data_IF_598670478201
#
_entry.id   IF_598670478201
#
_cell.length_a   1.000
_cell.length_b   1.000
_cell.length_c   1.000
_cell.angle_alpha   90.00
_cell.angle_beta   90.00
_cell.angle_gamma   90.00
#
_symmetry.space_group_name_H-M   'P 1'
#
loop_
_entity.id
_entity.type
_entity.pdbx_description
1 polymer ?
#
# COMPACT_ATOMS: atom_id res chain seq x y z
N UNK A 1 35.18 10.58 12.32
CA UNK A 1 33.37 9.75 12.72
C UNK A 1 32.86 10.08 10.75
N UNK A 2 32.75 8.61 10.39
CA UNK A 2 32.29 8.49 9.13
C UNK A 2 30.82 8.88 8.75
N UNK A 3 30.25 9.72 8.82
CA UNK A 3 28.71 9.98 9.28
C UNK A 3 28.34 9.85 7.43
N UNK A 4 27.36 8.85 7.44
CA UNK A 4 26.39 8.68 6.20
C UNK A 4 25.52 9.77 6.11
N UNK A 5 25.84 10.99 4.79
CA UNK A 5 25.02 12.12 4.64
C UNK A 5 23.89 11.77 3.80
N UNK A 6 22.74 10.85 4.28
CA UNK A 6 21.63 10.72 4.03
C UNK A 6 20.19 10.87 4.48
N UNK A 7 19.02 11.63 3.33
CA UNK A 7 17.67 11.92 4.39
C UNK A 7 17.46 10.51 4.61
N UNK A 8 16.96 10.00 5.77
CA UNK A 8 16.49 8.50 6.22
C UNK A 8 15.11 9.10 6.87
N UNK A 9 14.78 10.33 7.35
CA UNK A 9 12.90 10.69 7.31
C UNK A 9 12.90 11.38 6.51
N UNK A 10 11.59 11.32 5.95
CA UNK A 10 11.07 12.46 5.08
C UNK A 10 9.88 12.84 4.99
N UNK A 11 8.93 13.23 4.37
CA UNK A 11 7.55 13.46 4.17
C UNK A 11 7.16 14.69 2.76
N UNK A 12 6.67 14.29 2.30
CA UNK A 12 6.29 14.81 0.54
C UNK A 12 4.61 14.75 0.53
N UNK A 13 5.08 16.04 -0.14
CA UNK A 13 3.10 16.31 -0.95
C UNK A 13 3.04 16.16 -1.67
N UNK A 14 2.57 15.56 -3.25
CA UNK A 14 2.54 15.73 -4.66
C UNK A 14 1.09 15.20 -5.09
N UNK A 15 1.24 15.35 -6.50
CA UNK A 15 -0.17 14.99 -7.16
C UNK A 15 0.35 14.48 -8.62
N UNK A 16 -0.45 13.38 -8.49
CA UNK A 16 -0.19 12.53 -9.94
C UNK A 16 -1.83 12.13 -10.38
N UNK A 17 -1.97 13.06 -11.69
CA UNK A 17 -2.93 12.38 -12.34
C UNK A 17 -4.40 13.58 -11.83
N UNK A 18 -4.14 14.53 -11.06
CA UNK A 18 -4.79 15.15 -10.02
C UNK A 18 -5.19 14.59 -9.07
N UNK A 19 -4.59 13.67 -8.43
CA UNK A 19 -4.99 12.83 -6.97
C UNK A 19 -4.05 13.89 -6.19
N UNK A 20 -3.95 14.03 -5.16
CA UNK A 20 -2.91 14.28 -4.17
C UNK A 20 -3.25 13.38 -3.16
N UNK A 21 -1.72 13.12 -3.14
CA UNK A 21 -0.71 12.04 -2.04
C UNK A 21 0.00 12.48 -1.39
N UNK A 22 0.33 11.85 -0.41
CA UNK A 22 1.00 12.72 1.11
C UNK A 22 1.88 11.35 1.48
N UNK A 23 3.18 11.19 1.22
CA UNK A 23 3.91 9.93 1.60
C UNK A 23 4.85 10.63 2.94
N UNK A 24 5.17 9.99 4.20
CA UNK A 24 6.26 10.04 5.39
C UNK A 24 6.67 8.13 5.64
N UNK A 25 7.61 8.49 5.82
CA UNK A 25 8.76 8.19 6.14
C UNK A 25 9.73 7.68 7.36
N UNK A 26 9.71 7.07 8.31
CA UNK A 26 10.54 7.16 9.67
C UNK A 26 11.23 5.73 9.76
N UNK A 27 12.50 6.26 9.49
CA UNK A 27 13.68 4.88 9.84
C UNK A 27 13.92 4.92 11.28
N UNK A 28 14.14 5.98 12.03
CA UNK A 28 14.57 5.97 13.17
C UNK A 28 13.23 5.48 14.40
N UNK A 29 12.92 4.91 13.78
CA UNK A 29 11.68 3.71 14.45
C UNK A 29 12.55 2.53 14.85
N UNK A 30 11.72 2.45 16.46
CA UNK A 30 12.68 1.34 17.60
C UNK A 30 11.55 -0.02 17.84
N UNK A 31 11.15 -0.88 17.16
CA UNK A 31 10.35 -1.66 16.98
C UNK A 31 10.17 -2.22 18.72
N UNK A 32 9.36 -2.84 19.22
CA UNK A 32 9.48 -3.79 20.48
C UNK A 32 9.57 -4.94 19.93
N UNK A 33 10.35 -5.36 20.67
CA UNK A 33 10.93 -6.65 21.10
C UNK A 33 9.69 -7.85 20.37
N UNK A 34 10.32 -8.76 19.46
CA UNK A 34 9.68 -9.36 18.54
C UNK A 34 8.91 -8.51 17.79
N UNK A 35 8.49 -7.48 17.61
CA UNK A 35 8.29 -6.73 16.93
C UNK A 35 8.41 -6.41 15.25
N UNK A 36 7.55 -5.66 14.48
CA UNK A 36 7.95 -5.27 12.94
C UNK A 36 7.52 -3.84 12.94
N UNK A 37 7.88 -3.64 11.22
CA UNK A 37 7.50 -2.38 10.27
C UNK A 37 6.42 -2.11 10.77
N UNK A 38 5.86 -0.79 11.50
CA UNK A 38 4.48 -0.36 10.80
C UNK A 38 4.37 0.52 9.62
N UNK A 39 3.22 0.39 9.19
CA UNK A 39 2.81 0.50 7.69
C UNK A 39 1.65 0.78 8.00
N UNK A 40 1.31 2.33 7.32
CA UNK A 40 -0.44 2.89 7.43
C UNK A 40 -0.43 3.21 5.77
N UNK A 41 -1.69 3.10 4.89
CA UNK A 41 -1.89 3.35 3.69
C UNK A 41 -3.25 3.82 3.57
N UNK A 42 -3.92 5.25 3.43
CA UNK A 42 -4.89 5.25 3.34
C UNK A 42 -5.45 5.94 2.12
N UNK A 43 -6.82 5.17 1.22
CA UNK A 43 -7.41 5.97 0.10
C UNK A 43 -8.62 6.00 0.00
N UNK A 44 -8.74 7.47 -0.22
CA UNK A 44 -10.31 7.87 0.27
C UNK A 44 -10.79 7.77 -0.84
N UNK A 45 -11.96 7.54 -1.29
CA UNK A 45 -12.92 7.15 -2.20
C UNK A 45 -14.03 8.09 -1.86
N UNK A 46 -15.05 8.26 -3.46
CA UNK A 46 -16.29 8.42 -3.05
C UNK A 46 -17.59 8.17 -2.22
N UNK A 47 -17.64 6.70 -2.08
CA UNK A 47 -18.60 6.25 -1.20
C UNK A 47 -17.71 5.29 -0.05
N UNK A 48 -16.57 4.88 0.00
CA UNK A 48 -15.54 4.15 1.11
C UNK A 48 -14.12 4.99 1.16
N UNK A 49 -13.40 4.34 2.27
CA UNK A 49 -12.07 4.48 2.45
C UNK A 49 -11.55 3.25 2.71
N UNK A 50 -10.75 2.67 1.79
CA UNK A 50 -9.77 1.87 2.27
C UNK A 50 -8.76 2.34 2.89
N UNK A 51 -8.20 1.45 4.19
CA UNK A 51 -6.88 1.66 4.95
C UNK A 51 -6.22 0.17 5.10
N UNK A 52 -5.11 0.11 4.66
CA UNK A 52 -4.73 -0.71 5.04
C UNK A 52 -3.43 -0.50 6.18
N UNK A 53 -3.69 -1.70 7.30
CA UNK A 53 -2.71 -1.21 8.70
C UNK A 53 -1.99 -2.15 8.83
N UNK A 54 -0.68 -2.12 9.52
CA UNK A 54 0.25 -2.78 9.77
C UNK A 54 0.74 -2.65 10.81
N UNK A 55 0.58 -2.63 12.39
CA UNK A 55 1.33 -2.36 13.84
C UNK A 55 1.24 -3.19 14.96
N UNK A 56 1.65 -2.37 15.84
CA UNK A 56 1.42 -3.83 17.29
C UNK A 56 0.03 -4.59 17.64
N UNK A 57 -0.78 -3.26 17.08
CA UNK A 57 -2.02 -3.96 17.55
C UNK A 57 -3.05 -5.20 16.73
N UNK A 58 -2.22 -5.27 15.35
CA UNK A 58 -2.65 -6.48 14.51
C UNK A 58 -1.43 -7.59 14.37
N UNK A 59 -0.43 -7.47 15.22
CA UNK A 59 0.34 -8.19 15.19
C UNK A 59 1.58 -8.47 14.18
N UNK A 60 1.70 -7.00 13.76
CA UNK A 60 2.51 -6.88 12.52
C UNK A 60 1.80 -7.41 11.15
N UNK A 61 1.14 -7.96 11.01
CA UNK A 61 -0.08 -8.21 9.99
C UNK A 61 -0.59 -7.54 9.70
N UNK A 62 -0.41 -7.50 7.78
CA UNK A 62 -0.91 -6.18 7.01
C UNK A 62 -2.68 -6.44 6.73
N UNK A 63 -3.18 -6.00 7.14
CA UNK A 63 -4.89 -5.86 7.29
C UNK A 63 -5.63 -5.14 6.64
N UNK A 64 -7.02 -5.29 5.35
CA UNK A 64 -7.11 -4.20 4.47
C UNK A 64 -8.40 -3.92 5.10
N UNK A 65 -9.08 -2.73 5.50
CA UNK A 65 -10.49 -2.74 6.35
C UNK A 65 -10.65 -1.76 4.83
N UNK A 66 -12.16 -1.87 5.15
CA UNK A 66 -13.42 -0.76 4.27
C UNK A 66 -14.17 -0.23 5.08
N UNK A 67 -13.97 1.51 5.43
CA UNK A 67 -15.05 1.81 5.98
C UNK A 67 -15.65 2.60 5.54
N UNK A 68 -16.93 2.64 5.17
CA UNK A 68 -18.12 2.99 4.56
C UNK A 68 -18.31 4.39 4.83
N UNK A 69 -18.55 5.62 4.04
CA UNK A 69 -18.97 7.01 4.41
C UNK A 69 -20.35 7.14 5.09
N UNK A 70 -20.51 7.82 6.46
CA UNK A 70 -21.83 8.26 6.59
C UNK A 70 -22.85 7.87 6.09
N UNK A 71 -22.70 8.78 4.93
CA UNK A 71 -24.18 9.34 4.09
C UNK A 71 -24.60 8.17 2.95
N UNK A 72 -23.50 6.85 2.73
CA UNK A 72 -24.20 5.93 2.58
C UNK A 72 -25.42 5.24 2.62
N UNK A 73 -25.74 4.48 1.90
CA UNK A 73 -26.86 3.31 2.90
C UNK A 73 -26.09 2.24 2.84
N UNK A 74 -26.29 1.56 3.87
CA UNK A 74 -25.74 -0.06 4.42
C UNK A 74 -25.79 -0.85 3.65
N UNK A 75 -27.17 -1.26 3.39
CA UNK A 75 -27.94 -2.23 2.96
C UNK A 75 -27.06 -2.63 1.34
N UNK A 76 -27.82 -1.25 0.70
CA UNK A 76 -26.90 -1.19 -0.58
C UNK A 76 -25.44 -1.66 -0.58
N UNK A 77 -24.81 -0.56 -0.03
CA UNK A 77 -23.19 -0.80 0.64
C UNK A 77 -22.42 -2.09 0.70
N UNK A 78 -23.11 -2.81 1.32
CA UNK A 78 -22.86 -4.38 1.89
C UNK A 78 -23.37 -5.34 0.69
N UNK A 79 -24.62 -5.29 -0.18
CA UNK A 79 -24.55 -5.64 -0.66
C UNK A 79 -23.65 -5.51 -2.16
N UNK A 80 -23.33 -4.47 -2.56
CA UNK A 80 -22.29 -4.63 -3.47
C UNK A 80 -21.05 -4.97 -2.97
N UNK A 81 -20.28 -4.86 -1.84
CA UNK A 81 -19.44 -5.73 -1.33
C UNK A 81 -19.53 -6.34 -1.54
N UNK A 82 -20.59 -7.25 -1.03
CA UNK A 82 -20.71 -9.15 -0.99
C UNK A 82 -19.80 -9.48 -2.66
N UNK A 83 -20.86 -8.47 -3.20
CA UNK A 83 -20.65 -8.94 -5.02
C UNK A 83 -19.32 -8.80 -5.33
N UNK A 84 -19.14 -7.75 -4.99
CA UNK A 84 -17.35 -7.36 -5.57
C UNK A 84 -16.35 -8.79 -4.56
N UNK A 85 -16.93 -9.33 -3.72
CA UNK A 85 -15.79 -9.97 -3.41
C UNK A 85 -16.18 -11.63 -3.77
N UNK A 86 -17.41 -11.69 -4.25
CA UNK A 86 -17.48 -12.93 -5.29
C UNK A 86 -16.74 -13.26 -6.58
N UNK A 87 -16.83 -12.05 -7.26
CA UNK A 87 -16.43 -11.83 -8.07
C UNK A 87 -14.63 -11.43 -8.13
N UNK A 88 -13.70 -11.60 -7.09
CA UNK A 88 -12.68 -11.71 -6.44
C UNK A 88 -12.39 -12.89 -6.18
N UNK A 89 -13.10 -13.70 -5.61
CA UNK A 89 -12.75 -14.96 -5.53
C UNK A 89 -12.51 -15.72 -6.77
N UNK A 90 -13.06 -15.53 -7.95
CA UNK A 90 -12.09 -16.54 -8.94
C UNK A 90 -11.18 -15.96 -9.06
N UNK A 91 -9.85 -15.09 -8.80
CA UNK A 91 -9.06 -14.41 -8.79
C UNK A 91 -8.22 -15.22 -7.18
N UNK A 92 -8.65 -15.38 -6.43
CA UNK A 92 -8.44 -14.88 -4.84
C UNK A 92 -9.50 -15.98 -4.25
N UNK A 93 -9.59 -17.51 -4.53
CA UNK A 93 -10.27 -18.06 -4.35
C UNK A 93 -10.03 -18.19 -2.60
N UNK A 94 -11.36 -18.16 -1.67
CA UNK A 94 -11.68 -18.05 0.12
C UNK A 94 -11.24 -16.94 0.63
N UNK A 95 -11.66 -15.49 -0.38
CA UNK A 95 -11.55 -14.45 0.21
C UNK A 95 -12.63 -14.00 0.62
N UNK A 96 -12.76 -13.21 1.55
CA UNK A 96 -14.11 -12.99 2.44
C UNK A 96 -14.45 -11.62 2.96
N UNK A 97 -15.18 -10.84 3.55
CA UNK A 97 -15.27 -9.95 4.37
C UNK A 97 -15.91 -10.11 5.63
N UNK A 98 -15.38 -9.81 6.80
CA UNK A 98 -15.69 -9.30 8.06
C UNK A 98 -16.38 -8.31 8.43
N UNK A 99 -17.92 -8.12 8.66
CA UNK A 99 -18.51 -6.63 9.43
C UNK A 99 -17.79 -6.64 11.12
N UNK A 100 -17.65 -5.16 11.24
CA UNK A 100 -16.40 -5.11 12.42
C UNK A 100 -17.40 -3.69 12.85
N UNK A 101 -18.63 -3.87 12.68
CA UNK A 101 -19.63 -2.49 13.25
C UNK A 101 -19.00 -1.79 12.53
N UNK A 102 -19.87 -0.82 12.62
CA UNK A 102 -19.91 1.16 12.33
C UNK A 102 -19.57 1.44 10.98
N UNK A 103 -20.03 1.06 9.94
CA UNK A 103 -20.02 0.46 8.68
C UNK A 103 -18.18 0.83 8.32
N UNK A 104 -17.51 -0.19 9.22
CA UNK A 104 -16.31 -1.04 9.03
C UNK A 104 -16.57 -2.68 9.08
N UNK A 105 -15.52 -2.91 7.95
CA UNK A 105 -15.22 -4.11 7.38
C UNK A 105 -13.75 -4.48 7.20
N UNK A 106 -13.55 -5.91 7.28
CA UNK A 106 -11.97 -6.41 7.70
C UNK A 106 -12.39 -7.49 5.85
N UNK A 107 -11.48 -7.16 5.29
CA UNK A 107 -11.22 -8.48 4.29
C UNK A 107 -10.46 -9.35 4.55
N UNK A 108 -10.70 -10.75 5.03
CA UNK A 108 -10.24 -11.51 5.82
C UNK A 108 -9.36 -12.31 4.07
N UNK A 109 -8.02 -12.26 4.40
CA UNK A 109 -7.23 -12.72 3.12
C UNK A 109 -7.07 -13.97 3.66
N UNK A 110 -6.77 -14.82 2.71
CA UNK A 110 -6.20 -16.36 3.59
C UNK A 110 -5.06 -16.24 3.38
N UNK A 111 -4.48 -16.89 4.40
CA UNK A 111 -2.90 -17.30 4.40
C UNK A 111 -1.92 -17.28 3.57
N UNK A 112 -2.65 -18.08 2.61
CA UNK A 112 -1.66 -18.23 1.07
C UNK A 112 -1.50 -17.37 0.35
N UNK A 113 -1.80 -16.37 0.45
CA UNK A 113 -1.96 -14.86 -0.54
C UNK A 113 -0.96 -14.07 0.39
N UNK A 114 -0.24 -14.48 1.82
CA UNK A 114 0.35 -13.65 2.39
C UNK A 114 1.69 -13.87 2.51
N UNK A 115 2.26 -13.31 1.37
CA UNK A 115 3.68 -13.80 0.87
C UNK A 115 4.43 -13.27 2.26
N UNK A 116 5.88 -13.71 2.19
CA UNK A 116 6.99 -13.06 3.00
C UNK A 116 7.65 -12.39 1.60
N UNK A 117 8.63 -11.75 2.45
CA UNK A 117 9.60 -10.71 2.13
C UNK A 117 10.49 -11.54 0.45
N UNK A 118 11.06 -12.80 0.79
CA UNK A 118 11.84 -13.58 0.12
C UNK A 118 10.71 -14.21 -1.47
N UNK A 119 9.59 -14.55 -0.72
CA UNK A 119 8.65 -14.48 -2.09
C UNK A 119 8.16 -13.61 -3.04
N UNK A 120 8.21 -12.85 -2.72
CA UNK A 120 8.16 -11.00 -3.30
C UNK A 120 9.06 -10.54 -4.39
N UNK A 121 10.30 -10.99 -3.72
CA UNK A 121 11.68 -10.83 -4.18
C UNK A 121 11.49 -11.85 -5.70
N UNK A 122 11.20 -13.17 -5.59
CA UNK A 122 11.43 -14.27 -6.33
C UNK A 122 10.17 -13.72 -7.38
N UNK A 123 8.96 -13.38 -7.36
CA UNK A 123 8.36 -13.11 -8.15
C UNK A 123 8.70 -11.70 -8.74
N UNK A 124 8.93 -10.54 -8.50
CA UNK A 124 9.68 -9.94 -8.94
C UNK A 124 11.15 -10.19 -9.92
N UNK A 125 11.62 -10.71 -9.77
CA UNK A 125 13.03 -11.56 -10.14
C UNK A 125 12.48 -12.16 -11.18
N UNK A 126 11.05 -13.33 -11.25
CA UNK A 126 10.46 -13.96 -12.40
C UNK A 126 10.05 -12.79 -13.30
N UNK A 127 9.16 -11.69 -12.94
CA UNK A 127 8.64 -11.09 -13.58
C UNK A 127 10.00 -10.52 -14.50
N UNK A 128 11.10 -9.95 -14.01
CA UNK A 128 11.96 -9.16 -15.09
C UNK A 128 12.59 -10.68 -15.74
N UNK A 129 12.93 -11.63 -15.38
CA UNK A 129 13.54 -12.61 -16.10
C UNK A 129 12.65 -13.36 -17.59
N UNK A 130 11.09 -12.45 -17.35
CA UNK A 130 10.23 -12.89 -17.96
C UNK A 130 9.87 -11.85 -19.57
N UNK A 131 10.12 -10.54 -18.54
CA UNK A 131 10.61 -9.20 -19.90
C UNK A 131 11.26 -9.62 -20.92
N UNK A 132 12.74 -9.30 -20.14
CA UNK A 132 14.02 -9.69 -20.98
C UNK A 132 14.01 -10.57 -21.72
N UNK A 133 13.42 -12.27 -21.08
CA UNK A 133 13.35 -13.57 -22.25
C UNK A 133 12.55 -12.75 -23.44
N UNK A 134 11.42 -12.35 -23.49
CA UNK A 134 10.33 -12.39 -24.28
C UNK A 134 10.61 -10.68 -24.72
N UNK A 135 11.17 -9.74 -24.97
CA UNK A 135 11.86 -8.15 -25.00
C UNK A 135 9.87 -7.50 -24.91
N UNK A 136 9.40 -7.90 -23.86
CA UNK A 136 7.89 -7.11 -23.97
C UNK A 136 7.89 -6.53 -22.18
N UNK A 137 9.01 -5.65 -22.29
CA UNK A 137 8.53 -4.68 -20.71
C UNK A 137 6.89 -4.07 -21.09
N UNK A 138 5.97 -4.12 -20.11
CA UNK A 138 4.72 -3.28 -20.54
C UNK A 138 5.43 -1.79 -20.06
N UNK A 139 4.49 -1.41 -21.15
CA UNK A 139 4.47 -0.03 -20.90
C UNK A 139 4.44 1.10 -19.82
N UNK A 140 3.77 0.10 -18.89
CA UNK A 140 3.63 1.12 -17.52
C UNK A 140 4.69 0.79 -16.49
N UNK A 141 5.60 -0.25 -16.45
CA UNK A 141 6.94 -0.38 -15.99
C UNK A 141 7.74 0.91 -16.42
N UNK A 142 8.03 1.28 -17.45
CA UNK A 142 8.52 2.41 -17.65
C UNK A 142 8.30 3.60 -16.83
N UNK A 143 6.73 3.99 -17.37
CA UNK A 143 6.28 5.02 -16.69
C UNK A 143 6.15 5.38 -15.46
N UNK A 144 5.79 4.30 -14.49
CA UNK A 144 5.99 4.05 -13.16
C UNK A 144 7.42 4.05 -12.55
N UNK A 145 7.91 3.92 -13.20
CA UNK A 145 9.59 3.78 -12.80
C UNK A 145 10.37 5.40 -12.62
N UNK A 146 10.54 5.72 -13.63
CA UNK A 146 10.09 7.77 -14.07
C UNK A 146 9.53 7.98 -13.10
N UNK A 147 8.45 8.20 -13.12
CA UNK A 147 7.54 8.84 -12.29
C UNK A 147 8.02 8.65 -11.04
N UNK A 148 8.24 7.55 -10.30
CA UNK A 148 8.70 7.06 -8.57
C UNK A 148 10.18 8.22 -8.94
N UNK A 149 11.26 7.84 -9.60
CA UNK A 149 12.52 8.65 -9.29
C UNK A 149 12.45 9.87 -9.68
N UNK A 150 11.18 10.33 -10.38
CA UNK A 150 10.95 12.01 -10.77
C UNK A 150 10.71 12.35 -9.45
N UNK A 151 9.99 11.88 -8.70
CA UNK A 151 9.07 12.30 -7.41
C UNK A 151 9.91 12.06 -6.62
N UNK A 152 10.49 11.21 -6.26
CA UNK A 152 11.46 11.08 -4.93
C UNK A 152 12.84 12.21 -5.27
N UNK A 153 13.72 12.21 -6.42
CA UNK A 153 14.50 12.90 -6.74
C UNK A 153 14.33 14.28 -6.60
N UNK A 154 13.37 14.61 -7.08
CA UNK A 154 12.90 16.66 -6.92
C UNK A 154 12.38 16.81 -5.45
N UNK A 155 11.80 15.84 -4.89
CA UNK A 155 11.74 16.24 -3.29
C UNK A 155 12.84 16.24 -2.41
N UNK A 156 13.97 15.33 -2.59
CA UNK A 156 15.32 15.51 -2.14
C UNK A 156 15.62 16.86 -2.73
N UNK A 157 15.82 17.18 -3.73
CA UNK A 157 16.33 18.44 -4.79
C UNK A 157 15.86 19.65 -3.48
N UNK A 158 14.23 19.27 -3.25
CA UNK A 158 13.30 20.29 -2.59
C UNK A 158 14.25 20.94 -1.25
N UNK A 159 14.06 20.02 -0.33
CA UNK A 159 13.91 19.88 0.69
C UNK A 159 16.04 20.33 1.01
N UNK A 160 16.67 19.84 0.48
CA UNK A 160 17.91 20.69 0.29
C UNK A 160 18.29 21.93 -0.32
N UNK A 161 17.31 22.74 -0.99
CA UNK A 161 17.27 24.18 -1.12
C UNK A 161 16.48 24.68 0.13
N UNK A 162 15.54 24.36 0.77
CA UNK A 162 14.47 24.83 1.78
C UNK A 162 15.76 24.67 3.63
N UNK A 163 16.70 23.90 3.52
CA UNK A 163 17.69 23.63 4.24
C UNK A 163 19.69 24.64 4.16
N UNK A 164 19.45 25.66 3.35
CA UNK A 164 20.26 26.70 2.99
C UNK A 164 20.15 27.89 3.21
#
# INVERSE_FOLDING_TARGET
NDVLKVMANGSLNYTVKGICMGMKVTWNYMPPVHGGDTFTSIKKGSKATLKIVQNEKNGFVKELYIQKKPNIDSHTFETQLQKTIEQLQESYPFLSVKNKSNGIYLIDIPQEYRLGHEEHFSKVAKAFLHYIRNKNIPEWENANTLTKYYITTTAVEMAKKENK
#
